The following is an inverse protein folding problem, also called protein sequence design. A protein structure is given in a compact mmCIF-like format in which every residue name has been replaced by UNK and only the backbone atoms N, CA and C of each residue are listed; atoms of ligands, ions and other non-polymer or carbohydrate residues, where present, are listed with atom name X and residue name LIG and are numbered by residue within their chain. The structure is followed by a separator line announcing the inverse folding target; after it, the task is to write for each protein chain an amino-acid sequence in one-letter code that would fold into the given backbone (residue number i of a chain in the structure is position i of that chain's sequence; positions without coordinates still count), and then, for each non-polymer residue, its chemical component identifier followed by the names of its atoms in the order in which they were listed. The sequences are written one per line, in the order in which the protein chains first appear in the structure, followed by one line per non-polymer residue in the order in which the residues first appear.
data_IF_198881044281
#
_entry.id   IF_198881044281
#
_cell.length_a   1.000
_cell.length_b   1.000
_cell.length_c   1.000
_cell.angle_alpha   90.00
_cell.angle_beta   90.00
_cell.angle_gamma   90.00
#
_symmetry.space_group_name_H-M   'P 1'
#
loop_
_entity.id
_entity.type
_entity.pdbx_description
1 polymer ?
#
# COMPACT_ATOMS: atom_id res chain seq x y z
N UNK A 1 4.59 23.76 21.07
CA UNK A 1 5.40 22.85 21.21
C UNK A 1 6.22 22.90 20.87
N UNK A 2 7.36 22.31 21.45
CA UNK A 2 9.31 22.18 21.08
C UNK A 2 9.24 21.26 19.88
N UNK A 3 10.52 21.86 19.01
CA UNK A 3 10.98 20.80 17.87
C UNK A 3 10.70 19.31 18.17
N UNK A 4 11.28 18.87 19.16
CA UNK A 4 11.37 17.77 19.83
C UNK A 4 9.81 16.93 19.88
N UNK A 5 8.95 17.21 20.85
CA UNK A 5 7.56 17.31 20.90
C UNK A 5 7.13 17.01 19.13
N UNK A 6 7.25 17.88 18.69
CA UNK A 6 6.78 18.01 17.28
C UNK A 6 7.14 16.52 16.30
N UNK A 7 8.04 16.37 16.67
CA UNK A 7 9.13 15.21 16.67
C UNK A 7 8.17 13.82 16.61
N UNK A 8 8.26 13.89 18.01
CA UNK A 8 7.30 12.30 18.47
C UNK A 8 6.23 12.56 18.29
N UNK A 9 5.14 13.30 18.08
CA UNK A 9 3.58 13.61 17.30
C UNK A 9 3.98 13.31 15.63
N UNK A 10 4.86 13.32 15.04
CA UNK A 10 4.77 12.74 13.90
C UNK A 10 5.46 11.20 14.22
N UNK A 11 6.02 10.37 14.72
CA UNK A 11 6.51 9.70 14.99
C UNK A 11 5.48 8.38 15.47
N UNK A 12 4.59 9.14 16.48
CA UNK A 12 3.30 8.41 17.31
C UNK A 12 1.71 8.19 16.34
N UNK A 13 2.04 9.43 15.14
CA UNK A 13 0.73 9.54 14.12
C UNK A 13 1.39 8.53 13.35
N UNK A 14 2.40 8.22 12.83
CA UNK A 14 3.10 7.30 11.77
C UNK A 14 2.82 6.18 12.19
N UNK A 15 2.84 5.85 13.30
CA UNK A 15 3.28 4.12 14.10
C UNK A 15 1.72 3.87 14.13
N UNK A 16 0.97 5.07 14.59
CA UNK A 16 -0.80 4.58 14.53
C UNK A 16 -1.56 4.56 13.58
N UNK A 17 -1.52 5.34 12.56
CA UNK A 17 -1.93 4.78 11.28
C UNK A 17 -1.39 3.91 10.59
N UNK A 18 -3.13 3.25 9.92
CA UNK A 18 -2.65 1.77 9.30
C UNK A 18 -2.23 1.84 7.79
N UNK A 19 -2.45 3.02 7.83
CA UNK A 19 -2.28 3.92 5.65
C UNK A 19 -1.03 4.36 5.87
N UNK A 20 -0.77 4.74 4.53
CA UNK A 20 0.61 5.93 4.51
C UNK A 20 -0.43 7.68 5.12
N UNK A 21 -0.01 8.19 5.22
CA UNK A 21 -0.30 10.17 5.75
C UNK A 21 0.40 10.91 5.37
N UNK A 22 -0.54 11.73 4.32
CA UNK A 22 -0.17 13.12 3.31
C UNK A 22 0.60 13.91 4.29
N UNK A 23 1.69 14.72 3.77
CA UNK A 23 2.27 15.85 4.21
C UNK A 23 1.49 16.69 4.96
N UNK A 24 -0.11 17.27 4.80
CA UNK A 24 -0.57 18.03 5.14
C UNK A 24 -1.69 17.40 6.63
N UNK A 25 -1.36 16.17 6.37
CA UNK A 25 -2.70 15.23 7.63
C UNK A 25 -1.32 15.27 9.31
N UNK A 26 0.36 14.87 8.55
CA UNK A 26 0.82 15.03 9.87
C UNK A 26 1.19 16.13 9.58
N UNK A 27 1.00 17.40 8.85
CA UNK A 27 1.27 18.46 9.14
C UNK A 27 0.26 18.85 10.52
N UNK A 28 -1.03 18.66 10.23
CA UNK A 28 -1.70 19.20 10.73
C UNK A 28 -1.94 18.11 12.52
N UNK A 29 -1.27 17.34 12.39
CA UNK A 29 -1.21 16.26 13.50
C UNK A 29 -0.40 16.88 14.86
N UNK A 30 0.74 17.68 14.16
CA UNK A 30 2.39 17.67 14.74
C UNK A 30 1.72 18.68 14.49
N UNK A 31 1.09 20.59 14.27
CA UNK A 31 0.81 21.04 14.64
C UNK A 31 1.88 22.52 13.95
N UNK A 32 2.24 21.79 12.50
CA UNK A 32 3.14 22.34 12.53
C UNK A 32 2.64 23.49 11.26
N UNK A 33 3.25 24.41 11.13
CA UNK A 33 2.39 25.57 10.14
C UNK A 33 3.17 25.37 8.20
N UNK A 34 4.64 25.24 8.48
CA UNK A 34 5.09 24.88 7.38
C UNK A 34 5.01 23.41 6.93
N UNK A 35 4.78 23.14 5.41
CA UNK A 35 5.15 21.81 4.66
C UNK A 35 6.85 21.64 5.02
N UNK A 36 7.17 22.82 4.85
CA UNK A 36 8.80 22.30 4.46
C UNK A 36 9.44 22.08 6.03
N UNK A 37 8.85 22.50 6.99
CA UNK A 37 9.23 22.02 8.35
C UNK A 37 8.70 20.48 8.53
N UNK A 38 7.70 20.12 8.45
CA UNK A 38 7.10 18.71 8.60
C UNK A 38 8.03 18.11 7.62
N UNK A 39 8.67 18.41 6.69
CA UNK A 39 9.40 17.54 5.76
C UNK A 39 10.67 17.16 6.03
N UNK A 40 11.25 18.37 7.04
CA UNK A 40 12.63 18.20 7.51
C UNK A 40 12.82 17.27 8.53
N UNK A 41 11.37 17.29 9.49
CA UNK A 41 11.47 16.20 10.73
C UNK A 41 10.89 15.41 10.30
N UNK A 42 10.43 15.10 9.30
CA UNK A 42 10.12 13.72 8.51
C UNK A 42 11.60 12.86 7.95
N UNK A 43 12.58 13.95 7.37
CA UNK A 43 13.85 13.64 6.89
C UNK A 43 14.52 13.19 8.31
N UNK A 44 14.79 13.61 9.42
CA UNK A 44 15.04 12.90 10.81
C UNK A 44 14.84 11.84 10.67
N UNK A 45 13.27 11.75 11.19
CA UNK A 45 13.20 10.51 11.74
C UNK A 45 12.88 9.15 10.19
N UNK A 46 12.83 9.57 9.32
CA UNK A 46 13.18 8.46 8.50
C UNK A 46 15.17 8.19 8.64
N UNK A 47 15.67 8.73 8.19
CA UNK A 47 17.20 8.75 8.97
C UNK A 47 17.41 7.89 9.94
N UNK A 48 16.50 7.66 11.47
CA UNK A 48 16.70 7.52 12.37
C UNK A 48 16.36 6.09 12.75
N UNK A 49 15.07 5.50 11.66
CA UNK A 49 14.44 4.49 11.62
C UNK A 49 15.28 3.65 10.69
N UNK A 50 15.30 4.29 9.39
CA UNK A 50 16.23 3.76 8.13
C UNK A 50 17.66 3.39 8.77
N UNK A 51 17.72 3.73 9.87
CA UNK A 51 19.25 3.25 10.41
C UNK A 51 19.63 1.23 10.30
N UNK A 52 20.72 0.88 10.41
CA UNK A 52 20.42 -0.53 11.26
C UNK A 52 20.26 -1.00 12.33
N UNK A 53 19.70 0.01 13.53
CA UNK A 53 19.36 -0.35 15.09
C UNK A 53 17.89 -0.45 15.29
N UNK A 54 17.14 -0.24 13.91
CA UNK A 54 15.95 -0.46 14.05
C UNK A 54 15.55 -1.58 13.21
N UNK A 55 14.21 -1.98 13.64
CA UNK A 55 13.49 -3.25 13.13
C UNK A 55 12.15 -2.57 12.00
N UNK A 56 11.93 -1.22 12.33
CA UNK A 56 10.71 -0.50 11.77
C UNK A 56 11.60 0.45 10.90
N UNK A 57 10.65 0.77 9.77
CA UNK A 57 11.37 1.91 8.45
C UNK A 57 10.25 2.68 8.16
N UNK A 58 10.59 3.80 7.88
CA UNK A 58 9.75 5.09 7.44
C UNK A 58 9.66 5.07 5.87
N UNK A 59 8.97 4.94 5.03
CA UNK A 59 8.90 4.77 3.51
C UNK A 59 7.88 5.90 3.49
N UNK A 60 8.66 6.77 2.15
CA UNK A 60 7.97 7.87 1.30
C UNK A 60 6.92 6.77 -0.01
N UNK A 61 5.81 6.75 -0.51
CA UNK A 61 4.90 6.14 -0.87
C UNK A 61 4.23 7.58 -2.36
N UNK A 62 3.64 6.68 -3.05
CA UNK A 62 2.60 8.05 -3.70
C UNK A 62 1.79 8.79 -3.32
N UNK A 63 0.86 7.90 -2.15
CA UNK A 63 0.35 9.08 -1.68
C UNK A 63 0.46 9.78 -0.24
N UNK A 64 1.65 9.39 0.48
CA UNK A 64 2.72 9.65 1.76
C UNK A 64 3.41 9.15 2.15
N UNK A 65 3.43 9.42 3.70
CA UNK A 65 4.87 8.78 4.11
C UNK A 65 4.08 7.32 5.21
N UNK A 66 4.93 6.31 5.57
CA UNK A 66 4.44 5.04 6.45
C UNK A 66 5.14 4.64 6.94
N UNK A 67 5.32 4.43 8.43
CA UNK A 67 6.12 3.46 9.43
C UNK A 67 5.63 1.98 9.27
N UNK A 68 6.68 1.26 8.79
CA UNK A 68 6.29 0.17 9.01
C UNK A 68 7.66 -1.28 9.21
N UNK A 69 6.84 -2.38 9.60
CA UNK A 69 8.33 -3.27 9.52
C UNK A 69 9.60 -3.52 8.37
N UNK A 70 10.49 -3.64 8.62
CA UNK A 70 11.44 -3.60 7.64
C UNK A 70 11.43 -5.17 7.44
N UNK A 71 11.33 -5.52 5.88
CA UNK A 71 11.18 -6.66 5.00
C UNK A 71 11.68 -7.62 5.15
N UNK A 72 13.34 -7.53 5.94
CA UNK A 72 13.87 -8.93 6.92
C UNK A 72 13.13 -9.45 7.48
N UNK A 73 12.07 -8.59 8.31
CA UNK A 73 11.48 -9.25 9.38
C UNK A 73 10.00 -9.03 9.29
N UNK A 74 9.32 -8.95 8.14
CA UNK A 74 7.62 -9.21 7.62
C UNK A 74 7.51 -10.49 7.92
N UNK A 75 8.12 -11.70 7.71
CA UNK A 75 7.47 -12.73 7.07
C UNK A 75 7.71 -13.53 8.45
N UNK A 76 8.63 -12.74 9.47
CA UNK A 76 8.37 -13.34 11.41
C UNK A 76 7.39 -12.68 12.37
N UNK A 77 6.78 -11.83 11.63
CA UNK A 77 5.69 -11.11 12.39
C UNK A 77 4.18 -10.48 11.79
N UNK A 78 4.16 -11.52 10.66
CA UNK A 78 3.15 -11.18 9.66
C UNK A 78 1.97 -12.16 10.27
N UNK A 79 2.39 -12.99 10.97
CA UNK A 79 0.64 -13.64 11.68
C UNK A 79 0.28 -13.15 12.91
N UNK A 80 0.91 -11.79 13.19
CA UNK A 80 0.34 -10.78 14.07
C UNK A 80 -0.40 -9.70 13.03
N UNK A 81 -0.64 -9.67 11.77
CA UNK A 81 -1.56 -8.49 11.25
C UNK A 81 -2.75 -8.87 11.26
N UNK A 82 -3.58 -8.39 11.73
CA UNK A 82 -4.97 -7.94 11.54
C UNK A 82 -5.99 -8.75 10.05
N UNK A 83 -5.67 -9.70 9.91
CA UNK A 83 -6.11 -9.88 8.94
C UNK A 83 -6.27 -9.18 7.04
N UNK A 84 -5.62 -10.10 6.30
CA UNK A 84 -4.50 -9.84 5.38
C UNK A 84 -6.41 -9.59 4.53
N UNK A 85 -6.21 -8.09 3.65
CA UNK A 85 -7.25 -7.88 3.02
C UNK A 85 -8.02 -8.69 2.15
N UNK A 86 -7.11 -9.43 1.86
CA UNK A 86 -7.69 -10.45 1.04
C UNK A 86 -6.89 -12.04 1.10
N UNK A 87 -7.46 -12.97 1.63
CA UNK A 87 -6.91 -14.44 1.13
C UNK A 87 -5.58 -14.50 0.35
N UNK A 88 -4.79 -15.86 0.44
CA UNK A 88 -4.07 -15.91 -0.33
C UNK A 88 -4.39 -16.39 -1.91
N UNK A 89 -5.66 -17.08 -1.97
CA UNK A 89 -6.41 -17.26 -3.26
C UNK A 89 -6.95 -16.13 -4.11
N UNK A 90 -7.00 -14.81 -3.60
CA UNK A 90 -7.41 -13.61 -3.95
C UNK A 90 -5.97 -13.17 -4.22
N UNK A 91 -5.46 -12.68 -3.32
CA UNK A 91 -3.69 -11.91 -3.64
C UNK A 91 -2.97 -12.36 -5.23
N UNK A 92 -3.28 -13.89 -5.27
CA UNK A 92 -2.30 -14.58 -6.19
C UNK A 92 -3.31 -14.59 -7.14
N UNK A 93 -4.83 -14.23 -7.42
CA UNK A 93 -5.61 -13.95 -8.57
C UNK A 93 -5.31 -12.30 -8.75
N UNK A 94 -5.20 -11.72 -7.74
CA UNK A 94 -4.43 -10.16 -8.32
C UNK A 94 -3.27 -9.73 -9.02
N UNK A 95 -2.90 -10.91 -8.30
CA UNK A 95 -0.96 -10.74 -8.87
C UNK A 95 -0.77 -10.91 -10.38
N UNK A 96 -1.75 -12.37 -10.63
CA UNK A 96 -1.95 -12.45 -12.16
C UNK A 96 -2.52 -11.43 -13.03
N UNK A 97 -3.30 -10.47 -12.69
CA UNK A 97 -3.81 -9.68 -13.51
C UNK A 97 -2.94 -8.48 -13.60
N UNK A 98 -2.21 -7.81 -12.02
CA UNK A 98 -1.17 -6.89 -12.26
C UNK A 98 -0.04 -7.19 -12.62
N UNK A 99 0.86 -8.99 -13.54
CA UNK A 99 1.20 -9.06 -14.05
C UNK A 99 1.19 -9.19 -15.40
N UNK A 100 0.23 -9.08 -15.62
CA UNK A 100 -0.31 -9.58 -17.39
C UNK A 100 -1.55 -8.45 -18.18
N UNK A 101 -1.69 -7.58 -17.03
CA UNK A 101 -2.62 -6.57 -17.59
C UNK A 101 -2.13 -6.16 -18.83
N UNK A 102 -3.63 -5.14 -19.86
CA UNK A 102 -4.27 -5.55 -20.15
C UNK A 102 -4.74 -7.40 -20.37
N UNK A 103 -5.52 -7.91 -19.41
CA UNK A 103 -5.84 -9.30 -20.01
C UNK A 103 -7.35 -9.45 -19.60
N UNK A 104 -7.46 -10.80 -20.07
CA UNK A 104 -9.17 -10.94 -20.59
C UNK A 104 -9.64 -11.91 -19.41
N UNK A 105 -10.56 -11.79 -19.27
CA UNK A 105 -11.65 -12.23 -17.71
C UNK A 105 -11.65 -14.06 -18.20
N UNK A 106 -11.64 -13.95 -19.27
CA UNK A 106 -11.56 -15.69 -19.60
C UNK A 106 -10.07 -16.50 -18.98
N UNK A 107 -9.39 -15.79 -19.71
CA UNK A 107 -8.06 -16.33 -19.50
C UNK A 107 -7.94 -16.05 -17.72
N UNK A 108 -8.00 -15.19 -16.61
CA UNK A 108 -7.98 -15.34 -15.47
C UNK A 108 -8.79 -16.18 -14.47
N UNK A 109 -9.88 -16.54 -15.36
CA UNK A 109 -10.83 -17.28 -15.11
C UNK A 109 -10.12 -18.91 -15.20
N UNK A 110 -9.25 -19.47 -16.60
CA UNK A 110 -8.99 -20.33 -16.69
C UNK A 110 -7.34 -20.81 -16.56
N UNK A 111 -6.75 -19.63 -16.50
CA UNK A 111 -5.41 -19.76 -15.31
C UNK A 111 -5.49 -20.31 -13.34
N UNK A 112 -6.91 -19.79 -12.76
CA UNK A 112 -7.07 -19.46 -11.64
C UNK A 112 -8.20 -20.46 -11.07
N UNK A 113 -8.82 -21.10 -11.73
CA UNK A 113 -10.31 -22.19 -12.07
C UNK A 113 -11.54 -21.42 -11.71
N UNK A 114 -12.49 -22.03 -11.46
CA UNK A 114 -13.94 -20.94 -11.61
C UNK A 114 -13.60 -20.67 -9.84
N UNK A 115 -12.93 -20.59 -9.29
CA UNK A 115 -12.95 -19.60 -7.75
C UNK A 115 -12.40 -18.41 -8.16
N UNK A 116 -12.08 -18.06 -9.59
CA UNK A 116 -11.65 -16.85 -9.90
C UNK A 116 -12.71 -16.08 -10.08
N UNK A 117 -14.14 -16.68 -10.25
CA UNK A 117 -15.64 -15.40 -10.01
C UNK A 117 -15.28 -14.66 -8.94
N UNK A 118 -15.76 -15.28 -7.53
CA UNK A 118 -15.57 -15.01 -6.71
C UNK A 118 -13.91 -14.26 -6.11
N UNK A 119 -13.08 -14.39 -6.60
CA UNK A 119 -12.05 -13.69 -6.37
C UNK A 119 -12.38 -12.19 -6.99
N UNK A 120 -12.58 -12.34 -8.20
CA UNK A 120 -12.79 -11.28 -9.22
C UNK A 120 -14.02 -10.38 -8.82
N UNK A 121 -14.96 -10.72 -7.80
CA UNK A 121 -15.78 -10.06 -7.42
C UNK A 121 -15.54 -9.60 -5.99
N UNK A 122 -14.38 -10.02 -5.14
CA UNK A 122 -13.68 -9.36 -4.37
C UNK A 122 -12.96 -8.26 -4.52
N UNK A 123 -12.28 -8.49 -5.61
CA UNK A 123 -11.22 -7.26 -6.03
C UNK A 123 -11.92 -6.30 -6.78
N UNK A 124 -13.20 -6.59 -7.45
CA UNK A 124 -14.01 -5.35 -8.06
C UNK A 124 -14.23 -4.30 -6.86
N UNK A 125 -15.31 -5.06 -6.30
CA UNK A 125 -15.98 -4.23 -4.70
C UNK A 125 -14.87 -3.80 -3.99
N UNK A 126 -13.62 -4.28 -4.10
CA UNK A 126 -12.45 -3.05 -3.20
C UNK A 126 -12.13 -2.35 -3.89
N UNK A 127 -12.09 -2.18 -5.34
CA UNK A 127 -11.62 -1.38 -6.24
C UNK A 127 -10.33 -0.97 -6.78
N UNK A 128 -9.99 -2.64 -6.46
CA UNK A 128 -8.30 -2.77 -6.88
C UNK A 128 -8.31 -3.42 -8.27
N UNK A 129 -9.13 -3.86 -8.89
CA UNK A 129 -9.00 -3.87 -10.32
C UNK A 129 -10.27 -3.27 -11.25
N UNK A 130 -10.37 -2.84 -12.21
CA UNK A 130 -11.38 -2.54 -13.41
C UNK A 130 -11.72 -3.50 -14.36
N UNK A 131 -12.71 -3.08 -14.81
CA UNK A 131 -13.24 -3.98 -16.07
C UNK A 131 -13.62 -3.13 -17.39
N UNK A 132 -13.13 -3.73 -18.16
CA UNK A 132 -13.76 -2.57 -19.46
C UNK A 132 -14.50 -3.73 -20.62
N UNK A 133 -15.37 -3.70 -21.13
CA UNK A 133 -16.26 -4.77 -22.02
C UNK A 133 -15.39 -4.78 -23.52
N UNK A 134 -15.07 -6.31 -23.58
CA UNK A 134 -13.90 -6.72 -24.98
C UNK A 134 -15.09 -7.45 -25.32
N UNK A 135 -15.77 -7.22 -26.47
CA UNK A 135 -16.67 -8.40 -27.47
C UNK A 135 -17.72 -8.84 -26.54
N UNK A 136 -17.53 -10.74 -26.08
CA UNK A 136 -18.50 -11.14 -25.31
C UNK A 136 -17.86 -11.20 -24.29
N UNK A 137 -16.22 -10.70 -23.75
CA UNK A 137 -15.94 -11.03 -22.54
C UNK A 137 -15.74 -9.43 -21.69
N UNK A 138 -14.48 -9.60 -20.84
CA UNK A 138 -14.23 -7.67 -20.38
C UNK A 138 -12.69 -8.13 -20.33
N UNK A 139 -11.82 -6.97 -20.52
CA UNK A 139 -10.65 -7.10 -20.21
C UNK A 139 -10.29 -6.47 -18.85
N UNK A 140 -9.07 -6.57 -17.85
CA UNK A 140 -9.05 -6.36 -16.19
C UNK A 140 -7.69 -5.79 -16.40
N UNK A 141 -8.07 -4.70 -15.61
CA UNK A 141 -6.40 -3.82 -15.48
C UNK A 141 -6.62 -3.52 -13.81
N UNK A 142 -5.31 -3.29 -12.89
CA UNK A 142 -5.33 -2.63 -11.86
C UNK A 142 -5.80 -0.89 -11.67
N UNK A 143 -6.22 -0.81 -10.70
CA UNK A 143 -6.72 0.70 -10.52
C UNK A 143 -5.82 1.41 -10.07
N UNK A 144 -5.98 2.80 -9.61
CA UNK A 144 -4.72 3.80 -8.79
C UNK A 144 -4.55 3.08 -7.69
N UNK A 145 -5.77 2.82 -6.82
CA UNK A 145 -6.05 2.23 -5.57
C UNK A 145 -4.74 0.83 -5.28
N UNK A 146 -4.61 0.20 -6.37
CA UNK A 146 -3.35 -0.78 -6.42
C UNK A 146 -2.37 -0.08 -6.38
N UNK A 147 -1.68 0.63 -7.41
CA UNK A 147 -0.59 1.47 -7.03
C UNK A 147 -0.09 2.06 -6.10
N UNK A 148 -1.07 2.80 -5.20
CA UNK A 148 -1.14 3.82 -4.08
C UNK A 148 -0.70 2.33 -2.71
N UNK A 149 -2.03 1.27 -2.78
CA UNK A 149 -1.28 0.23 -2.06
C UNK A 149 -0.21 -0.47 -2.01
N UNK A 150 0.59 -1.08 -3.19
CA UNK A 150 1.86 -1.47 -3.36
C UNK A 150 2.70 -0.66 -3.85
N UNK A 151 2.25 0.29 -3.85
CA UNK A 151 3.44 1.12 -4.47
C UNK A 151 4.07 1.17 -5.79
N UNK A 152 3.66 0.27 -6.68
CA UNK A 152 4.61 0.06 -8.02
C UNK A 152 3.28 -0.43 -8.76
N UNK A 153 3.74 0.19 -9.95
CA UNK A 153 2.64 -0.39 -11.28
C UNK A 153 3.65 -1.81 -12.06
N UNK A 154 3.49 -2.99 -11.96
CA UNK A 154 3.53 -3.93 -12.42
C UNK A 154 3.18 -4.06 -13.88
N UNK A 155 2.22 -3.79 -14.49
CA UNK A 155 1.65 -3.94 -16.02
C UNK A 155 2.98 -3.20 -17.07
N UNK A 156 3.63 -3.04 -16.94
CA UNK A 156 4.91 -2.25 -17.73
C UNK A 156 5.89 -2.96 -18.14
N UNK A 157 5.73 -3.80 -19.06
CA UNK A 157 7.18 -3.81 -19.70
C UNK A 157 7.93 -2.41 -20.73
#
# INVERSE_FOLDING_TARGET
MDRLEKEHVLEAALFMSPKAMTIDELKAVAFVESRMETKTLLKELISHYNSKKSALEIVELPIGYQMRVKGKYEEDVAHLATDSTFSKGVMKTLALIAYKQPIEQALVVKYRNNKAYDHLKILFENGFIKKEPKGRTYTLTTTTKFIEYFGKDFGKK
#
